data_IF_067143569579
#
_entry.id   IF_067143569579
#
_cell.length_a   1.000
_cell.length_b   1.000
_cell.length_c   1.000
_cell.angle_alpha   90.00
_cell.angle_beta   90.00
_cell.angle_gamma   90.00
#
_symmetry.space_group_name_H-M   'P 1'
#
loop_
_entity.id
_entity.type
_entity.pdbx_description
1 polymer ?
#
# COMPACT_ATOMS: atom_id res chain seq x y z
N UNK A 1 -26.19 11.32 -3.69
CA UNK A 1 -26.21 11.25 -2.33
C UNK A 1 -25.87 13.25 -2.04
N UNK A 2 -26.19 14.09 -1.66
CA UNK A 2 -25.83 15.12 -1.05
C UNK A 2 -24.10 14.66 -0.47
N UNK A 3 -23.38 15.92 -0.79
CA UNK A 3 -22.01 16.01 -0.25
C UNK A 3 -22.40 16.54 0.71
N UNK A 4 -22.40 16.02 2.33
CA UNK A 4 -22.39 17.05 3.54
C UNK A 4 -20.66 17.73 3.39
N UNK A 5 -20.72 19.14 3.76
CA UNK A 5 -19.92 20.16 3.34
C UNK A 5 -18.68 19.96 4.47
N UNK A 6 -17.46 20.30 4.28
CA UNK A 6 -16.63 20.11 5.03
C UNK A 6 -17.15 20.20 6.57
N UNK A 7 -17.67 21.82 6.87
CA UNK A 7 -17.76 22.37 7.87
C UNK A 7 -18.93 21.67 9.05
N UNK A 8 -19.71 21.00 8.36
CA UNK A 8 -20.50 19.50 9.08
C UNK A 8 -19.87 18.60 9.68
N UNK A 9 -18.88 18.19 9.18
CA UNK A 9 -18.59 17.20 9.58
C UNK A 9 -16.98 17.13 10.85
N UNK A 10 -16.75 18.74 10.95
CA UNK A 10 -16.13 19.58 11.62
C UNK A 10 -16.96 19.79 13.51
N UNK A 11 -18.19 20.01 12.96
CA UNK A 11 -18.98 20.76 13.67
C UNK A 11 -19.39 19.53 14.64
N UNK A 12 -19.74 18.31 13.90
CA UNK A 12 -19.52 17.09 14.43
C UNK A 12 -18.91 16.74 15.56
N UNK A 13 -17.51 16.60 14.81
CA UNK A 13 -16.37 16.33 15.87
C UNK A 13 -15.90 17.21 17.00
N UNK A 14 -16.59 18.35 16.71
CA UNK A 14 -16.73 19.58 18.17
C UNK A 14 -17.20 18.98 18.82
N UNK A 15 -18.53 18.81 18.47
CA UNK A 15 -20.14 18.63 19.23
C UNK A 15 -19.59 17.44 20.16
N UNK A 16 -18.80 16.41 19.64
CA UNK A 16 -18.56 15.33 20.26
C UNK A 16 -17.39 15.60 21.31
N UNK A 17 -16.48 16.08 20.94
CA UNK A 17 -15.59 16.30 22.81
C UNK A 17 -16.31 17.64 22.76
N UNK A 18 -17.39 18.68 22.99
CA UNK A 18 -18.11 19.49 23.87
C UNK A 18 -18.94 18.95 25.12
N UNK A 19 -19.37 17.60 24.37
CA UNK A 19 -20.47 16.34 25.00
C UNK A 19 -19.78 15.65 26.27
N UNK A 20 -18.31 15.34 25.78
CA UNK A 20 -17.48 15.04 26.87
C UNK A 20 -17.28 15.62 27.99
N UNK A 21 -16.74 16.60 28.09
CA UNK A 21 -16.08 17.80 28.55
C UNK A 21 -17.44 18.15 29.33
N UNK A 22 -18.38 18.68 28.98
CA UNK A 22 -19.64 19.23 29.86
C UNK A 22 -20.41 18.11 30.72
N UNK A 23 -19.74 16.90 31.09
CA UNK A 23 -20.82 15.38 31.44
C UNK A 23 -19.56 15.28 32.85
N UNK A 24 -18.39 16.22 33.26
CA UNK A 24 -17.78 15.74 34.19
C UNK A 24 -17.63 16.64 35.22
N UNK A 25 -18.60 17.51 35.44
CA UNK A 25 -18.79 18.25 36.29
C UNK A 25 -19.76 18.24 37.43
N UNK A 26 -20.13 17.16 37.16
CA UNK A 26 -21.52 16.99 37.77
C UNK A 26 -22.25 15.58 39.46
N UNK A 27 -20.87 14.87 38.71
CA UNK A 27 -20.79 14.15 39.91
C UNK A 27 -19.30 14.21 40.17
N UNK A 28 -19.50 14.62 41.61
CA UNK A 28 -18.31 14.53 42.91
C UNK A 28 -18.00 12.77 43.15
N UNK A 29 -17.77 12.40 42.63
CA UNK A 29 -17.36 10.46 43.24
C UNK A 29 -17.08 9.73 42.07
N UNK A 30 -16.73 10.06 40.44
CA UNK A 30 -16.21 9.43 39.98
C UNK A 30 -14.97 9.29 39.03
N UNK A 31 -14.12 9.44 39.79
CA UNK A 31 -12.78 9.32 40.28
C UNK A 31 -12.14 8.40 38.86
N UNK A 32 -12.95 7.30 38.69
CA UNK A 32 -12.48 6.02 37.89
C UNK A 32 -12.94 6.50 36.37
N UNK A 33 -14.10 7.71 35.98
CA UNK A 33 -13.91 7.82 35.01
C UNK A 33 -13.22 9.18 34.16
N UNK A 34 -13.14 9.89 34.79
CA UNK A 34 -11.73 10.62 34.75
C UNK A 34 -10.39 10.19 33.91
N UNK A 35 -9.77 9.43 34.86
CA UNK A 35 -9.00 7.90 34.52
C UNK A 35 -9.43 7.26 33.17
N UNK A 36 -10.04 6.91 32.90
CA UNK A 36 -10.53 6.12 31.88
C UNK A 36 -10.92 7.05 30.53
N UNK A 37 -11.60 8.36 30.37
CA UNK A 37 -11.20 9.13 29.66
C UNK A 37 -9.87 9.63 28.87
N UNK A 38 -8.96 9.91 30.49
CA UNK A 38 -7.85 10.10 30.03
C UNK A 38 -7.01 9.24 29.32
N UNK A 39 -7.11 8.21 29.85
CA UNK A 39 -6.87 6.75 29.30
C UNK A 39 -6.95 6.43 27.93
N UNK A 40 -8.23 6.69 27.44
CA UNK A 40 -8.66 6.86 26.18
C UNK A 40 -7.89 7.59 25.13
N UNK A 41 -8.10 8.89 25.60
CA UNK A 41 -7.62 9.90 24.98
C UNK A 41 -6.08 9.49 24.68
N UNK A 42 -5.00 8.75 25.45
CA UNK A 42 -3.79 8.75 25.31
C UNK A 42 -3.60 7.47 24.32
N UNK A 43 -4.52 6.51 23.72
CA UNK A 43 -4.51 5.71 23.03
C UNK A 43 -4.85 5.73 21.43
N UNK A 44 -5.45 7.35 21.05
CA UNK A 44 -5.98 7.71 20.05
C UNK A 44 -4.76 8.15 19.23
N UNK A 45 -3.60 7.84 18.84
CA UNK A 45 -2.87 8.60 18.16
C UNK A 45 -3.04 8.19 16.78
N UNK A 46 -3.81 8.31 16.40
CA UNK A 46 -4.38 7.85 14.84
C UNK A 46 -3.04 8.22 13.97
N UNK A 47 -3.06 9.54 14.00
CA UNK A 47 -1.57 9.98 13.31
C UNK A 47 -0.48 8.99 13.25
N UNK A 48 0.08 8.54 14.56
CA UNK A 48 1.16 7.77 14.44
C UNK A 48 0.42 6.23 14.30
N UNK A 49 -0.49 5.64 13.85
CA UNK A 49 -0.80 4.37 13.25
C UNK A 49 -0.85 4.70 12.26
N UNK A 50 -1.32 5.58 11.25
CA UNK A 50 -1.27 5.71 9.96
C UNK A 50 0.31 5.72 9.47
N UNK A 51 1.04 6.42 10.44
CA UNK A 51 2.83 6.04 9.97
C UNK A 51 2.93 4.65 10.15
N UNK A 52 2.79 4.45 11.59
CA UNK A 52 3.01 2.81 11.78
C UNK A 52 2.39 1.45 10.70
N UNK A 53 1.59 1.92 9.90
CA UNK A 53 0.52 1.32 9.07
C UNK A 53 1.36 1.48 8.02
N UNK A 54 2.20 2.53 7.27
CA UNK A 54 2.81 2.74 6.12
C UNK A 54 4.29 2.18 6.49
N UNK A 55 5.16 1.88 7.38
CA UNK A 55 6.41 1.51 7.83
C UNK A 55 6.27 -0.11 7.38
N UNK A 56 5.11 -0.66 7.59
CA UNK A 56 4.83 -2.36 7.33
C UNK A 56 5.08 -2.48 6.22
N UNK A 57 5.27 -1.53 5.25
CA UNK A 57 5.42 -1.48 3.30
C UNK A 57 7.14 -1.45 3.66
N UNK A 58 7.34 -0.80 4.23
CA UNK A 58 9.10 -0.34 4.15
C UNK A 58 9.99 -1.64 4.56
N UNK A 59 9.29 -2.27 5.55
CA UNK A 59 9.50 -3.81 5.98
C UNK A 59 9.42 -4.62 4.97
N UNK A 60 8.96 -4.32 4.02
CA UNK A 60 8.60 -5.54 2.94
C UNK A 60 8.58 -5.13 1.47
N UNK A 61 9.32 -4.36 1.42
CA UNK A 61 10.36 -3.79 0.33
C UNK A 61 11.31 -4.92 -0.27
N UNK A 62 11.05 -5.38 -1.69
CA UNK A 62 11.84 -5.83 -2.26
C UNK A 62 12.88 -5.40 -3.26
N UNK A 63 14.02 -5.78 -3.76
CA UNK A 63 14.69 -4.72 -5.12
C UNK A 63 16.13 -4.34 -4.59
N UNK A 64 16.91 -4.43 -5.61
CA UNK A 64 18.22 -4.04 -5.67
C UNK A 64 18.29 -2.42 -4.70
N UNK A 65 17.39 -1.61 -4.71
CA UNK A 65 17.29 -0.44 -4.07
C UNK A 65 16.89 -0.10 -2.42
N UNK A 66 16.26 -1.38 -1.91
CA UNK A 66 15.96 -1.20 -0.99
C UNK A 66 16.68 -0.52 0.61
N UNK A 67 17.48 -0.49 0.21
CA UNK A 67 18.72 0.04 1.52
C UNK A 67 18.76 1.65 1.43
N UNK A 68 18.51 2.17 0.03
CA UNK A 68 17.98 3.73 0.11
C UNK A 68 17.17 4.16 0.00
N UNK A 69 15.35 3.37 -0.20
CA UNK A 69 14.33 3.68 -0.53
C UNK A 69 13.22 3.44 0.83
N UNK A 70 13.94 2.13 1.73
CA UNK A 70 13.35 1.95 2.73
C UNK A 70 13.74 2.77 3.99
N UNK A 71 12.42 2.94 4.77
CA UNK A 71 12.90 3.98 6.24
C UNK A 71 13.48 3.42 7.08
N UNK A 72 13.57 2.06 6.58
CA UNK A 72 14.44 1.38 8.05
C UNK A 72 16.35 1.43 7.59
N UNK A 73 16.80 1.31 8.75
CA UNK A 73 17.73 1.84 8.16
C UNK A 73 18.39 0.07 8.78
N UNK A 74 18.10 -0.93 9.00
CA UNK A 74 18.39 -2.40 8.85
C UNK A 74 17.90 -3.04 7.48
N UNK A 75 17.21 -2.78 6.99
CA UNK A 75 16.77 -2.75 5.73
C UNK A 75 17.54 -2.73 4.66
N UNK A 76 17.86 -3.97 3.76
CA UNK A 76 19.34 -3.68 2.66
C UNK A 76 18.68 -4.50 1.45
N UNK A 77 19.68 -4.09 0.20
CA UNK A 77 18.39 -4.60 -1.04
C UNK A 77 18.66 -6.28 -1.14
N UNK A 78 18.07 -6.84 -2.00
CA UNK A 78 17.71 -8.05 -1.31
C UNK A 78 17.07 -8.31 -3.06
N UNK A 79 17.12 -9.90 -3.54
CA UNK A 79 16.37 -10.15 -4.34
C UNK A 79 16.57 -9.04 -6.01
N UNK A 80 17.59 -8.62 -6.46
CA UNK A 80 18.14 -7.17 -6.89
C UNK A 80 17.76 -8.28 -8.17
N UNK A 81 18.27 -9.44 -8.24
CA UNK A 81 18.40 -10.52 -9.61
C UNK A 81 17.27 -11.27 -10.35
N UNK A 82 16.13 -11.06 -9.60
CA UNK A 82 14.85 -11.19 -9.64
C UNK A 82 14.68 -10.67 -11.65
N UNK A 83 13.90 -11.68 -12.19
CA UNK A 83 13.65 -10.70 -13.44
C UNK A 83 12.85 -9.89 -13.37
N UNK A 84 12.11 -9.78 -12.34
CA UNK A 84 11.36 -8.13 -11.97
C UNK A 84 11.79 -7.93 -11.00
N UNK A 85 12.74 -6.71 -10.95
CA UNK A 85 13.27 -6.28 -9.68
C UNK A 85 12.39 -5.54 -8.97
N UNK A 86 12.43 -5.24 -8.31
CA UNK A 86 11.48 -4.18 -7.46
C UNK A 86 10.12 -5.03 -6.61
N UNK A 87 9.43 -3.61 -6.39
CA UNK A 87 7.71 -4.25 -5.52
C UNK A 87 8.41 -4.07 -3.70
N UNK A 88 7.39 -5.41 -3.33
CA UNK A 88 7.44 -6.03 -2.32
C UNK A 88 7.06 -7.43 -2.09
N UNK A 89 7.58 -8.12 -1.12
CA UNK A 89 7.03 -9.50 -0.88
C UNK A 89 5.84 -9.13 0.19
N UNK A 90 4.84 -10.63 -0.49
CA UNK A 90 3.40 -10.34 0.24
C UNK A 90 3.55 -10.96 1.77
N UNK A 91 4.06 -11.68 2.68
CA UNK A 91 3.92 -11.58 3.62
C UNK A 91 5.33 -11.92 4.52
N UNK A 92 4.95 -13.30 5.18
CA UNK A 92 6.79 -13.89 5.83
C UNK A 92 7.27 -14.54 4.83
N UNK A 93 6.93 -15.18 3.56
CA UNK A 93 7.72 -15.41 2.70
C UNK A 93 8.26 -14.18 1.42
N UNK A 94 8.95 -14.66 1.05
CA UNK A 94 9.66 -13.59 -0.39
C UNK A 94 9.31 -14.18 -1.53
N UNK A 95 7.73 -14.35 -2.02
CA UNK A 95 7.12 -14.88 -2.77
C UNK A 95 6.49 -13.19 -3.32
N UNK A 96 6.53 -12.10 -4.40
CA UNK A 96 5.93 -11.55 -4.79
C UNK A 96 4.54 -11.77 -5.47
N UNK A 97 3.24 -11.89 -5.45
CA UNK A 97 2.45 -12.10 -5.33
C UNK A 97 1.45 -11.04 -5.66
N UNK A 98 0.89 -11.31 -7.43
CA UNK A 98 0.16 -10.20 -7.70
C UNK A 98 -1.04 -9.36 -7.59
N UNK A 99 -1.63 -10.80 -7.19
CA UNK A 99 -3.44 -10.60 -6.77
C UNK A 99 -3.22 -9.44 -5.27
N UNK A 100 -2.73 -9.90 -4.57
CA UNK A 100 -2.32 -8.83 -3.20
C UNK A 100 -1.99 -8.13 -3.37
N UNK A 101 -0.84 -7.81 -4.22
CA UNK A 101 0.13 -6.69 -4.27
C UNK A 101 -0.81 -5.25 -5.03
N UNK A 102 -1.24 -6.42 -5.91
CA UNK A 102 -2.83 -5.09 -7.12
C UNK A 102 -4.10 -4.27 -6.24
N UNK A 103 -4.24 -5.27 -5.42
CA UNK A 103 -5.07 -5.16 -4.45
C UNK A 103 -5.11 -4.17 -3.31
N UNK A 104 -3.52 -4.55 -2.57
CA UNK A 104 -3.30 -3.49 -1.67
C UNK A 104 -2.71 -2.05 -2.27
N UNK A 105 -2.31 -1.86 -3.34
CA UNK A 105 -1.66 -0.50 -4.01
C UNK A 105 -3.17 0.11 -4.30
N UNK A 106 -3.76 -0.79 -5.06
CA UNK A 106 -5.26 0.32 -5.20
C UNK A 106 -6.36 0.72 -3.63
N UNK A 107 -5.93 -0.01 -3.24
CA UNK A 107 -6.38 0.63 -1.70
C UNK A 107 -5.98 1.34 -0.62
N UNK A 108 -4.91 1.40 -1.15
CA UNK A 108 -4.04 2.57 -0.13
C UNK A 108 -3.99 4.02 -1.25
N UNK A 109 -4.10 3.78 -2.34
CA UNK A 109 -4.35 5.04 -3.64
C UNK A 109 -5.42 5.40 -3.33
N UNK A 110 -6.28 4.57 -3.17
CA UNK A 110 -8.15 5.00 -3.12
C UNK A 110 -8.04 5.61 -1.49
N UNK A 111 -7.35 5.14 -0.61
CA UNK A 111 -7.33 5.70 0.80
C UNK A 111 -6.97 7.06 0.64
N UNK A 112 -5.69 7.03 0.00
CA UNK A 112 -5.27 8.88 -0.29
C UNK A 112 -6.21 9.54 -0.62
N UNK A 113 -6.95 9.22 -2.25
CA UNK A 113 -7.62 10.03 -2.99
C UNK A 113 -9.22 10.66 -2.16
N UNK A 114 -9.82 9.75 -0.79
CA UNK A 114 -10.39 10.02 -0.03
C UNK A 114 -10.31 10.96 1.09
N UNK A 115 -8.79 10.78 1.16
CA UNK A 115 -8.55 11.39 2.75
C UNK A 115 -7.32 12.07 2.72
N UNK A 116 -7.21 12.76 1.20
CA UNK A 116 -5.92 13.38 0.98
C UNK A 116 -5.72 14.56 2.04
N UNK A 117 -6.73 15.12 2.51
CA UNK A 117 -6.20 16.16 3.28
C UNK A 117 -5.87 16.12 4.65
N UNK A 118 -5.94 15.02 5.34
CA UNK A 118 -5.52 14.22 6.16
C UNK A 118 -4.09 13.90 6.11
N UNK A 119 -3.77 13.00 5.06
CA UNK A 119 -2.66 12.72 4.64
C UNK A 119 -1.46 13.46 4.42
N UNK A 120 -2.38 15.11 3.84
CA UNK A 120 -1.09 16.50 3.70
C UNK A 120 -0.85 17.20 4.87
N UNK A 121 -2.28 17.20 5.60
CA UNK A 121 -1.77 17.55 7.13
C UNK A 121 -0.91 16.74 8.08
N UNK A 122 -0.94 15.70 8.06
CA UNK A 122 0.03 14.66 8.84
C UNK A 122 1.27 15.01 8.21
N UNK A 123 1.50 15.37 7.31
CA UNK A 123 2.51 15.17 6.22
C UNK A 123 3.32 13.72 6.02
N UNK A 124 2.34 13.19 5.24
CA UNK A 124 2.48 11.32 5.15
C UNK A 124 2.35 11.21 3.50
N UNK A 125 1.98 12.31 2.85
CA UNK A 125 1.42 12.09 1.31
C UNK A 125 2.69 11.69 0.41
N UNK A 126 4.20 12.42 0.96
CA UNK A 126 5.27 12.27 0.36
C UNK A 126 6.02 10.45 0.52
N UNK A 127 5.74 9.94 1.88
CA UNK A 127 5.65 8.48 1.99
C UNK A 127 4.97 8.16 1.42
N UNK A 128 2.79 8.00 1.80
CA UNK A 128 2.69 7.57 0.56
C UNK A 128 3.10 7.53 -0.56
N UNK A 129 3.06 8.44 -1.45
CA UNK A 129 3.01 8.38 -2.76
C UNK A 129 4.65 7.30 -3.41
N UNK A 130 5.67 7.57 -2.39
CA UNK A 130 6.92 6.86 -2.34
C UNK A 130 6.32 5.18 -2.28
N UNK A 131 5.13 4.47 -1.92
CA UNK A 131 5.20 3.44 -1.32
C UNK A 131 4.33 2.71 -2.90
N UNK A 132 3.29 4.21 -2.82
CA UNK A 132 2.47 3.06 -4.45
C UNK A 132 3.01 3.63 -5.44
N UNK A 133 4.03 4.83 -6.08
CA UNK A 133 4.88 4.77 -6.63
C UNK A 133 5.77 3.52 -6.79
N UNK A 134 6.66 2.91 -6.32
CA UNK A 134 6.86 1.53 -5.99
C UNK A 134 6.28 0.50 -6.38
N UNK A 135 5.17 -0.07 -6.09
CA UNK A 135 3.95 -1.29 -6.43
C UNK A 135 3.91 -0.69 -7.91
N UNK A 136 3.45 1.07 -8.12
CA UNK A 136 3.12 0.80 -9.50
C UNK A 136 4.42 0.84 -10.67
N UNK A 137 5.71 0.52 -10.53
CA UNK A 137 6.59 0.59 -11.11
C UNK A 137 7.11 -0.98 -10.91
N UNK A 138 6.68 -1.36 -10.43
CA UNK A 138 6.37 -2.93 -10.00
C UNK A 138 5.71 -3.79 -10.94
N UNK A 139 4.54 -3.08 -11.03
CA UNK A 139 3.34 -3.60 -12.27
C UNK A 139 3.36 -3.35 -13.32
N UNK A 140 4.24 -1.82 -13.52
CA UNK A 140 4.98 -1.28 -15.41
C UNK A 140 6.13 -2.32 -15.60
N UNK A 141 6.92 -2.93 -14.64
CA UNK A 141 8.29 -3.68 -15.22
C UNK A 141 7.72 -5.07 -15.25
N UNK A 142 6.40 -5.74 -14.89
CA UNK A 142 5.97 -6.66 -14.58
C UNK A 142 5.13 -6.83 -16.19
N UNK A 143 4.97 -5.72 -16.78
CA UNK A 143 3.78 -5.82 -17.88
C UNK A 143 4.45 -5.36 -19.24
N UNK A 144 4.67 -6.69 -20.27
CA UNK A 144 5.42 -6.41 -21.80
C UNK A 144 4.22 -5.66 -22.74
N UNK A 145 4.40 -4.32 -22.94
CA UNK A 145 3.62 -3.86 -23.97
C UNK A 145 4.14 -3.63 -25.37
N UNK A 146 3.33 -4.11 -26.90
CA UNK A 146 3.76 -3.78 -28.00
C UNK A 146 2.55 -2.97 -28.22
N UNK A 147 3.19 -1.42 -28.63
CA UNK A 147 2.22 0.18 -28.43
C UNK A 147 1.34 -0.12 -27.29
N UNK A 148 0.11 0.02 -27.24
CA UNK A 148 -0.67 -0.14 -25.73
C UNK A 148 -1.34 -1.80 -25.53
N UNK A 149 -0.65 -2.73 -26.19
CA UNK A 149 -1.12 -3.87 -26.18
C UNK A 149 -0.56 -4.72 -25.41
N UNK A 150 -0.61 -5.24 -23.88
CA UNK A 150 -0.54 -6.35 -23.25
C UNK A 150 -0.17 -7.19 -23.81
N UNK A 151 1.45 -7.93 -24.04
CA UNK A 151 1.61 -9.28 -24.91
C UNK A 151 1.89 -10.36 -23.88
N UNK A 152 2.63 -9.67 -22.49
CA UNK A 152 2.38 -10.77 -21.73
C UNK A 152 2.09 -9.86 -20.40
N UNK A 153 2.23 -10.36 -19.08
CA UNK A 153 2.55 -9.99 -17.95
C UNK A 153 2.85 -11.14 -16.79
N UNK A 154 4.10 -11.00 -15.38
CA UNK A 154 4.35 -11.19 -14.67
C UNK A 154 3.24 -10.73 -13.67
N UNK A 155 2.88 -12.25 -13.22
CA UNK A 155 1.38 -12.16 -12.15
C UNK A 155 2.51 -12.74 -10.70
N UNK A 156 3.45 -13.51 -10.53
CA UNK A 156 4.12 -13.88 -9.45
C UNK A 156 5.26 -14.52 -9.84
N UNK A 157 6.25 -13.62 -8.25
CA UNK A 157 7.61 -13.87 -8.77
C UNK A 157 8.38 -14.70 -7.24
N UNK A 158 8.65 -15.94 -7.27
CA UNK A 158 8.74 -16.93 -6.38
C UNK A 158 8.14 -17.99 -6.94
N UNK A 159 8.50 -19.04 -5.52
CA UNK A 159 7.70 -20.35 -6.39
C UNK A 159 7.53 -20.64 -5.08
N UNK A 160 5.88 -20.28 -4.91
CA UNK A 160 5.18 -20.17 -3.63
C UNK A 160 5.10 -21.19 -2.54
N UNK A 161 5.54 -22.51 -2.77
CA UNK A 161 5.50 -23.47 -0.91
C UNK A 161 6.80 -23.36 -1.03
N UNK A 162 7.40 -23.65 -2.22
CA UNK A 162 9.44 -23.75 -1.73
C UNK A 162 10.07 -22.80 -1.21
N UNK A 163 9.31 -20.99 -1.63
CA UNK A 163 9.46 -20.08 -0.70
C UNK A 163 9.43 -20.00 0.67
N UNK A 164 8.00 -20.28 0.72
CA UNK A 164 7.39 -20.08 1.83
C UNK A 164 8.05 -20.96 3.18
N UNK A 165 8.44 -22.30 2.92
CA UNK A 165 9.46 -23.28 3.53
C UNK A 165 10.29 -22.88 4.18
N UNK A 166 11.65 -21.73 3.87
CA UNK A 166 12.77 -20.84 3.69
C UNK A 166 11.99 -20.14 4.35
N UNK A 167 12.42 -19.91 5.88
CA UNK A 167 12.30 -19.44 7.15
C UNK A 167 13.95 -18.50 7.00
N UNK A 168 14.16 -17.20 6.52
CA UNK A 168 15.66 -16.38 6.74
C UNK A 168 15.40 -14.76 6.56
N UNK A 169 16.20 -14.31 6.56
CA UNK A 169 15.91 -12.51 6.42
C UNK A 169 15.79 -12.53 4.96
N UNK A 170 15.41 -11.93 3.74
CA UNK A 170 15.23 -11.51 2.52
C UNK A 170 16.83 -11.12 2.12
N UNK A 171 17.45 -10.51 3.01
CA UNK A 171 18.93 -10.45 2.45
C UNK A 171 19.78 -11.62 1.96
N UNK A 172 19.20 -12.56 3.13
CA UNK A 172 19.89 -14.02 3.16
C UNK A 172 19.65 -14.50 2.21
N UNK A 173 18.14 -14.58 1.67
CA UNK A 173 17.98 -15.79 0.76
C UNK A 173 18.78 -15.49 -0.46
N UNK A 174 19.48 -16.15 -1.08
CA UNK A 174 20.55 -16.57 -2.02
C UNK A 174 20.04 -17.35 -3.33
N UNK A 175 19.18 -18.34 -2.91
CA UNK A 175 18.53 -19.72 -3.52
C UNK A 175 17.64 -19.02 -4.98
N UNK A 176 18.66 -18.98 -6.38
CA UNK A 176 18.12 -18.72 -7.65
C UNK A 176 16.87 -19.54 -8.00
N UNK A 177 16.73 -20.88 -7.54
CA UNK A 177 15.74 -21.40 -8.03
C UNK A 177 14.31 -21.79 -7.42
N UNK A 178 14.20 -20.65 -6.05
CA UNK A 178 13.27 -20.33 -5.14
C UNK A 178 12.88 -18.87 -5.91
N UNK A 179 13.30 -17.74 -7.25
CA UNK A 179 12.70 -16.80 -7.36
C UNK A 179 12.10 -16.90 -9.30
N UNK A 180 11.76 -17.80 -9.54
CA UNK A 180 11.23 -18.22 -10.24
C UNK A 180 9.92 -17.07 -10.82
N UNK A 181 10.03 -16.34 -11.89
CA UNK A 181 9.02 -15.28 -12.34
C UNK A 181 8.14 -16.23 -13.48
N UNK A 182 6.35 -15.92 -13.19
CA UNK A 182 5.74 -16.76 -13.81
C UNK A 182 4.45 -15.83 -14.35
N UNK A 183 5.38 -16.11 -16.01
CA UNK A 183 4.57 -15.02 -17.00
C UNK A 183 3.19 -15.46 -17.80
N UNK A 184 2.37 -14.88 -18.14
CA UNK A 184 0.91 -15.56 -18.84
C UNK A 184 0.55 -14.58 -19.90
N UNK A 185 0.34 -14.63 -21.50
CA UNK A 185 -0.44 -13.89 -22.29
C UNK A 185 -1.89 -13.78 -22.43
N UNK A 186 -2.87 -14.79 -21.37
CA UNK A 186 -4.18 -15.39 -21.87
C UNK A 186 -4.72 -15.34 -20.32
N UNK A 187 -4.23 -15.70 -19.33
CA UNK A 187 -4.62 -15.84 -18.39
C UNK A 187 -4.92 -14.81 -16.90
N UNK A 188 -5.06 -15.02 -15.64
CA UNK A 188 -5.02 -13.90 -14.84
C UNK A 188 -5.57 -12.68 -14.97
N UNK A 189 -7.18 -12.48 -15.60
CA UNK A 189 -7.26 -11.11 -15.78
C UNK A 189 -7.78 -10.53 -14.09
N UNK A 190 -8.11 -10.92 -12.99
CA UNK A 190 -8.12 -10.77 -12.55
C UNK A 190 -6.67 -9.87 -12.11
N UNK A 191 -5.77 -10.49 -11.83
CA UNK A 191 -4.28 -9.86 -11.64
C UNK A 191 -4.42 -8.65 -12.41
N UNK A 192 -4.33 -9.16 -13.55
CA UNK A 192 -4.45 -7.80 -14.68
C UNK A 192 -5.14 -6.25 -13.96
N UNK A 193 -6.54 -6.90 -13.68
CA UNK A 193 -7.61 -6.00 -13.15
C UNK A 193 -7.05 -5.20 -12.34
N UNK A 194 -6.54 -5.63 -10.98
CA UNK A 194 -5.92 -5.12 -10.21
C UNK A 194 -4.90 -4.51 -10.09
N UNK A 195 -3.61 -4.50 -11.05
CA UNK A 195 -2.68 -3.64 -11.50
C UNK A 195 -3.65 -2.56 -12.32
N UNK A 196 -4.39 -2.45 -13.12
CA UNK A 196 -4.67 -1.25 -13.26
C UNK A 196 -5.27 -0.62 -13.01
N UNK A 197 -6.22 -1.26 -11.93
CA UNK A 197 -7.12 -0.23 -11.22
C UNK A 197 -6.33 0.24 -10.25
N UNK A 198 -4.78 -0.07 -9.68
CA UNK A 198 -3.71 0.34 -8.93
C UNK A 198 -2.83 1.74 -9.83
N UNK A 199 -2.86 1.41 -10.83
CA UNK A 199 -1.71 2.32 -11.71
C UNK A 199 -2.87 3.64 -11.93
N UNK A 200 -4.30 3.14 -12.45
CA UNK A 200 -5.57 4.00 -12.52
C UNK A 200 -5.92 4.55 -11.30
N UNK A 201 -5.53 4.51 -10.47
CA UNK A 201 -5.57 5.24 -9.01
C UNK A 201 -4.42 6.18 -8.79
N UNK A 202 -2.88 5.93 -8.71
CA UNK A 202 -2.10 6.09 -8.97
C UNK A 202 -1.96 7.59 -9.60
N UNK A 203 -2.62 7.23 -10.88
CA UNK A 203 -2.48 8.11 -12.36
C UNK A 203 -3.55 9.90 -11.44
N UNK A 204 -4.38 9.38 -11.25
CA UNK A 204 -5.63 10.12 -10.38
C UNK A 204 -4.67 10.89 -9.19
N UNK A 205 -4.08 10.74 -8.59
CA UNK A 205 -3.57 10.70 -7.24
C UNK A 205 -2.44 12.22 -7.65
N UNK A 206 -1.58 11.33 -8.12
CA UNK A 206 -0.31 11.93 -8.75
C UNK A 206 -0.01 12.40 -10.63
N UNK A 207 -0.73 11.72 -11.03
CA UNK A 207 -0.78 12.51 -12.44
C UNK A 207 0.58 11.90 -13.34
N UNK A 208 0.69 10.71 -12.61
CA UNK A 208 1.78 9.66 -13.68
C UNK A 208 1.46 9.35 -15.36
N UNK A 209 1.71 10.14 -15.90
CA UNK A 209 1.03 9.88 -17.63
C UNK A 209 0.99 8.14 -17.74
N UNK A 210 2.30 7.77 -17.81
CA UNK A 210 2.73 6.18 -17.87
C UNK A 210 1.97 5.28 -17.18
N UNK A 211 1.45 5.80 -15.70
CA UNK A 211 0.46 4.81 -15.62
C UNK A 211 -0.52 4.86 -15.89
N UNK A 212 -1.57 5.88 -16.54
CA UNK A 212 -2.85 5.48 -17.29
C UNK A 212 -2.12 5.20 -18.39
N UNK A 213 -1.25 4.57 -19.11
CA UNK A 213 -0.95 4.45 -20.23
C UNK A 213 -1.30 2.87 -19.85
N UNK A 214 -0.53 2.06 -18.60
CA UNK A 214 -0.55 0.53 -18.44
C UNK A 214 -1.66 0.70 -17.62
N UNK A 215 -2.47 1.45 -17.18
CA UNK A 215 -3.82 1.04 -16.46
C UNK A 215 -4.66 0.90 -17.81
N UNK A 216 -4.50 1.28 -18.68
CA UNK A 216 -5.85 0.65 -19.80
C UNK A 216 -5.58 -0.21 -20.73
N UNK A 217 -4.12 -0.50 -20.90
CA UNK A 217 -3.60 -1.73 -21.30
C UNK A 217 -3.67 -2.62 -20.87
N UNK A 218 -3.20 -3.12 -19.02
CA UNK A 218 -4.08 -3.79 -18.41
C UNK A 218 -5.79 -4.33 -18.52
N UNK A 219 -6.59 -2.98 -18.28
CA UNK A 219 -7.54 -2.92 -18.60
C UNK A 219 -8.43 -3.92 -19.56
N UNK A 220 -7.80 -3.53 -20.52
CA UNK A 220 -7.86 -4.03 -21.96
C UNK A 220 -7.81 -5.22 -22.08
N UNK A 221 -6.41 -5.68 -21.54
CA UNK A 221 -6.62 -7.29 -21.35
C UNK A 221 -7.47 -8.17 -20.41
N UNK A 222 -7.62 -7.37 -19.36
CA UNK A 222 -8.49 -8.14 -17.93
C UNK A 222 -9.89 -8.74 -18.84
N UNK A 223 -10.53 -7.93 -19.73
CA UNK A 223 -12.04 -7.85 -19.96
C UNK A 223 -11.90 -8.56 -21.47
N UNK A 224 -10.79 -9.20 -22.19
CA UNK A 224 -10.93 -10.35 -23.40
C UNK A 224 -11.64 -11.42 -22.70
#
# INVERSE_FOLDING_TARGET
MKKLGLGKRVLACAASAATLLTGTTALSGLTTLGSMAASAASYDNYAKLLQYSMYFYDGNMCGSDVGSASQFDWRDNCHGSDEVDGGFHDAGDHVKFGLPAGYTASTLGWGYYEFKDSYDALGQTAHLQALTDRFCDFFKASTKLSGDTVTSFCYQVGVGQADHDVWCSPESQNDQSLRTAYWTSDDASDIAAEYAAALAVNYINFGNAEDLKYAKALYNYSIK
#
